data_IF_127164652647
#
_entry.id   IF_127164652647
#
_cell.length_a   1.000
_cell.length_b   1.000
_cell.length_c   1.000
_cell.angle_alpha   90.00
_cell.angle_beta   90.00
_cell.angle_gamma   90.00
#
_symmetry.space_group_name_H-M   'P 1'
#
loop_
_entity.id
_entity.type
_entity.pdbx_description
1 polymer ?
#
# COMPACT_ATOMS: atom_id res chain seq x y z
N UNK A 1 -25.23 -60.03 3.48
CA UNK A 1 -23.67 -59.62 3.48
C UNK A 1 -22.93 -59.51 2.61
N UNK A 2 -22.86 -57.90 1.45
CA UNK A 2 -22.35 -57.46 1.19
C UNK A 2 -22.59 -56.05 0.48
N UNK A 3 -21.91 -55.05 1.37
CA UNK A 3 -22.32 -53.39 1.43
C UNK A 3 -21.26 -53.13 0.13
N UNK A 4 -21.91 -52.49 -0.77
CA UNK A 4 -21.05 -51.47 -1.78
C UNK A 4 -21.49 -49.68 -1.54
N UNK A 5 -20.82 -49.10 -0.61
CA UNK A 5 -21.31 -47.56 -0.29
C UNK A 5 -20.26 -47.12 -1.54
N UNK A 6 -21.01 -46.19 -2.37
CA UNK A 6 -20.49 -45.20 -3.05
C UNK A 6 -20.29 -43.52 -2.52
N UNK A 7 -19.21 -43.42 -1.98
CA UNK A 7 -18.92 -42.39 -1.43
C UNK A 7 -18.29 -41.25 -2.83
N UNK A 8 -19.45 -40.04 -2.76
CA UNK A 8 -18.97 -39.36 -3.85
C UNK A 8 -18.58 -38.53 -3.14
N UNK A 9 -17.30 -38.42 -3.43
CA UNK A 9 -15.98 -37.29 -2.81
C UNK A 9 -16.71 -35.80 -4.07
N UNK A 10 -16.81 -34.95 -3.60
CA UNK A 10 -17.24 -33.21 -3.68
C UNK A 10 -16.29 -32.68 -3.39
N UNK A 11 -15.36 -32.91 -4.45
CA UNK A 11 -13.71 -31.72 -4.18
C UNK A 11 -14.33 -30.77 -4.37
N UNK A 12 -14.28 -30.06 -2.73
CA UNK A 12 -13.99 -28.63 -2.83
C UNK A 12 -13.06 -27.61 -3.28
N UNK A 13 -12.52 -27.28 -3.64
CA UNK A 13 -11.87 -26.34 -4.43
C UNK A 13 -11.56 -25.55 -3.66
N UNK A 14 -11.04 -25.47 -2.23
CA UNK A 14 -10.46 -24.54 -1.44
C UNK A 14 -9.45 -23.57 -2.64
N UNK A 15 -9.77 -22.60 -3.06
CA UNK A 15 -9.25 -21.23 -3.62
C UNK A 15 -8.48 -20.66 -2.23
N UNK A 16 -7.33 -21.23 -2.66
CA UNK A 16 -6.42 -20.44 -1.62
C UNK A 16 -6.57 -18.86 -2.52
N UNK A 17 -6.96 -17.93 -2.19
CA UNK A 17 -7.10 -16.70 -2.58
C UNK A 17 -5.44 -15.85 -1.83
N UNK A 18 -4.45 -15.55 -2.56
CA UNK A 18 -3.42 -15.20 -1.91
C UNK A 18 -3.58 -13.69 -2.38
N UNK A 19 -4.04 -12.92 -1.00
CA UNK A 19 -3.87 -11.83 -0.84
C UNK A 19 -2.35 -11.37 -1.15
N UNK A 20 -2.05 -10.20 -2.28
CA UNK A 20 -0.90 -10.08 -3.13
C UNK A 20 -0.74 -8.93 -1.80
N UNK A 21 -0.09 -8.58 -0.73
CA UNK A 21 0.24 -7.62 0.12
C UNK A 21 1.04 -6.76 -0.56
N UNK A 22 0.93 -5.46 -0.61
CA UNK A 22 1.48 -4.90 -0.90
C UNK A 22 3.08 -4.53 -0.73
N UNK A 23 3.84 -4.66 -1.79
CA UNK A 23 5.14 -4.80 -1.28
C UNK A 23 5.59 -3.21 -1.19
N UNK A 24 7.16 -3.13 -0.55
CA UNK A 24 7.96 -1.64 -0.20
C UNK A 24 8.49 -1.64 -1.74
N UNK A 25 8.23 -0.05 -2.40
CA UNK A 25 8.85 0.47 -2.92
C UNK A 25 10.82 0.56 -2.56
N UNK A 26 11.44 1.34 -3.77
CA UNK A 26 12.81 1.68 -3.16
C UNK A 26 12.70 3.26 -2.00
N UNK A 27 13.59 3.32 -1.10
CA UNK A 27 13.39 4.25 -0.21
C UNK A 27 14.05 5.99 -1.05
N UNK A 28 12.79 6.64 -0.77
CA UNK A 28 13.16 8.25 -1.46
C UNK A 28 14.26 8.85 -1.05
N UNK A 29 14.86 9.42 -1.86
CA UNK A 29 15.75 10.44 -1.30
C UNK A 29 15.18 11.54 -0.28
N UNK A 30 15.52 12.64 0.67
CA UNK A 30 15.39 13.33 1.33
C UNK A 30 14.29 14.91 0.06
N UNK A 31 14.94 14.99 -0.82
CA UNK A 31 15.00 15.71 -1.79
C UNK A 31 13.60 15.25 -2.62
N UNK A 32 13.89 14.17 -2.71
CA UNK A 32 12.21 13.79 -4.01
C UNK A 32 11.26 13.50 -3.01
N UNK A 33 11.46 13.17 -1.52
CA UNK A 33 10.46 12.98 -0.46
C UNK A 33 9.57 14.07 -0.57
N UNK A 34 10.41 15.31 -0.62
CA UNK A 34 10.09 16.45 -0.64
C UNK A 34 9.44 17.12 -1.07
N UNK A 35 10.12 17.34 -2.81
CA UNK A 35 8.72 17.59 -4.03
C UNK A 35 7.93 16.42 -4.32
N UNK A 36 7.96 15.21 -3.38
CA UNK A 36 6.36 14.56 -3.87
C UNK A 36 5.33 15.10 -2.76
N UNK A 37 6.21 15.35 -1.37
CA UNK A 37 4.83 16.17 -0.62
C UNK A 37 4.69 17.25 -1.15
N UNK A 38 5.21 17.81 -1.66
CA UNK A 38 4.53 19.33 -2.32
C UNK A 38 3.89 18.95 -3.42
N UNK A 39 3.80 18.09 -4.43
CA UNK A 39 2.48 17.79 -5.12
C UNK A 39 1.62 17.35 -4.10
N UNK A 40 1.04 17.00 -2.88
CA UNK A 40 -0.31 16.54 -2.73
C UNK A 40 -1.14 17.61 -2.24
N UNK A 41 -2.80 17.43 -2.34
CA UNK A 41 -3.05 18.41 -2.06
C UNK A 41 -3.97 18.73 -1.07
N UNK A 42 -3.20 18.62 -0.17
CA UNK A 42 -3.14 18.72 1.62
C UNK A 42 -4.02 19.97 1.98
N UNK A 43 -4.89 19.06 3.17
CA UNK A 43 -5.99 20.35 3.90
C UNK A 43 -4.78 20.59 5.42
N UNK A 44 -4.31 21.84 5.22
CA UNK A 44 -3.51 22.16 5.96
C UNK A 44 -2.36 21.29 6.32
N UNK A 45 -1.62 21.02 7.29
CA UNK A 45 -0.34 20.30 7.88
C UNK A 45 -0.73 18.41 7.52
N UNK A 46 -2.05 18.60 7.15
CA UNK A 46 -1.82 16.86 7.05
C UNK A 46 -2.61 16.36 5.90
N UNK A 47 -2.52 14.97 5.37
CA UNK A 47 -2.72 14.61 3.91
C UNK A 47 -3.65 13.37 4.25
N UNK A 48 -4.81 13.53 3.96
CA UNK A 48 -6.36 12.92 4.67
C UNK A 48 -6.15 11.62 3.12
N UNK A 49 -6.59 10.26 3.53
CA UNK A 49 -6.60 9.04 2.98
C UNK A 49 -7.30 9.18 1.38
N UNK A 50 -7.72 10.14 1.09
CA UNK A 50 -8.17 9.76 0.10
C UNK A 50 -7.33 10.45 -1.31
N UNK A 51 -6.65 11.66 -0.84
CA UNK A 51 -5.89 12.30 -1.27
C UNK A 51 -4.39 11.76 -1.27
N UNK A 52 -3.84 10.55 -0.52
CA UNK A 52 -2.64 9.82 0.01
C UNK A 52 -3.13 8.26 -1.60
N UNK A 53 -3.67 8.27 -1.87
CA UNK A 53 -4.15 7.11 -2.75
C UNK A 53 -3.31 7.08 -3.61
N UNK A 54 -3.01 8.19 -4.46
CA UNK A 54 -2.09 8.54 -5.45
C UNK A 54 -0.53 8.57 -5.38
N UNK A 55 -0.19 8.70 -3.73
CA UNK A 55 1.63 8.83 -3.80
C UNK A 55 1.93 7.87 -2.96
N UNK A 56 0.75 7.06 -1.83
CA UNK A 56 1.15 6.21 -0.79
C UNK A 56 0.34 4.64 -1.40
N UNK A 57 2.00 3.50 -1.16
CA UNK A 57 1.79 2.35 -2.03
C UNK A 57 0.70 1.25 -0.97
N UNK A 58 0.92 1.46 0.48
CA UNK A 58 0.70 1.45 1.86
C UNK A 58 0.37 1.90 2.66
N UNK A 59 -1.13 2.71 2.96
CA UNK A 59 -1.51 3.74 3.11
C UNK A 59 -1.10 3.40 5.33
N UNK A 60 -2.01 1.97 5.56
CA UNK A 60 -2.08 1.61 6.59
C UNK A 60 -0.26 2.09 7.67
N UNK A 61 0.71 1.28 6.74
CA UNK A 61 2.16 1.36 6.93
C UNK A 61 2.73 3.25 7.02
N UNK A 62 2.40 3.80 6.69
CA UNK A 62 2.48 5.40 6.25
C UNK A 62 1.88 6.29 8.11
N UNK A 63 0.08 5.98 7.69
CA UNK A 63 -0.36 6.46 9.29
C UNK A 63 -0.05 5.77 10.17
N UNK A 64 1.36 6.14 10.91
CA UNK A 64 1.38 5.12 11.94
C UNK A 64 0.74 5.11 13.45
N UNK A 65 0.45 6.21 13.43
CA UNK A 65 -0.57 6.84 14.39
C UNK A 65 -1.95 6.44 14.37
N UNK A 66 -2.38 6.24 13.61
CA UNK A 66 -3.70 5.65 12.91
C UNK A 66 -4.69 6.76 13.37
N UNK A 67 -4.74 7.86 13.11
CA UNK A 67 -5.18 9.09 12.84
C UNK A 67 -6.31 9.02 11.99
N UNK A 68 -6.19 8.43 10.79
CA UNK A 68 -6.82 8.73 9.35
C UNK A 68 -6.08 10.12 8.69
N UNK A 69 -5.60 10.71 8.80
CA UNK A 69 -4.50 11.36 8.13
C UNK A 69 -3.42 11.20 8.76
N UNK A 70 -2.61 12.00 7.11
CA UNK A 70 -0.64 11.49 7.44
C UNK A 70 -0.42 12.62 7.39
N UNK A 71 0.52 13.01 8.57
CA UNK A 71 1.21 13.79 8.60
C UNK A 71 2.28 14.03 7.74
N UNK A 72 3.21 15.27 8.33
CA UNK A 72 4.59 15.46 7.52
C UNK A 72 5.65 14.80 7.72
N UNK A 73 5.20 14.32 9.30
CA UNK A 73 7.12 13.26 9.81
C UNK A 73 6.44 11.69 9.36
N UNK A 74 5.38 11.56 9.49
CA UNK A 74 5.08 10.04 8.41
C UNK A 74 5.02 10.04 7.22
N UNK A 75 4.67 10.88 6.63
CA UNK A 75 4.60 10.80 5.17
C UNK A 75 6.52 11.06 5.04
N UNK A 76 7.17 11.53 5.63
CA UNK A 76 9.26 11.42 5.35
C UNK A 76 9.16 10.18 5.85
N UNK A 77 9.00 9.48 6.79
CA UNK A 77 8.83 8.14 7.25
C UNK A 77 8.52 7.08 6.29
N UNK A 78 7.29 7.44 6.10
CA UNK A 78 6.81 6.74 4.73
C UNK A 78 7.66 6.81 3.52
N UNK A 79 8.59 7.81 3.29
CA UNK A 79 9.78 7.85 1.70
C UNK A 79 10.81 6.78 2.10
N UNK A 80 11.21 7.07 3.81
CA UNK A 80 12.45 6.33 4.30
C UNK A 80 12.36 5.20 4.02
N UNK A 81 11.02 4.28 4.56
CA UNK A 81 10.57 3.24 4.29
C UNK A 81 10.08 2.43 3.00
N UNK A 82 10.13 3.15 2.31
CA UNK A 82 9.62 2.70 0.41
C UNK A 82 8.32 2.67 0.04
N UNK A 83 7.25 3.33 1.18
CA UNK A 83 6.00 3.52 0.81
C UNK A 83 5.10 4.46 0.33
N UNK A 84 6.11 5.56 0.07
CA UNK A 84 5.81 6.65 -1.46
C UNK A 84 6.04 6.57 -2.06
N UNK A 85 5.43 6.50 -3.66
CA UNK A 85 5.50 6.25 -4.93
C UNK A 85 6.52 7.06 -5.30
N UNK A 86 7.28 7.04 -5.69
CA UNK A 86 8.22 8.07 -6.91
C UNK A 86 7.79 8.07 -7.72
N UNK A 87 7.65 9.69 -8.10
CA UNK A 87 6.46 10.57 -8.71
C UNK A 87 7.87 11.24 -9.88
N UNK A 88 8.61 10.71 -9.94
CA UNK A 88 9.50 10.28 -11.30
C UNK A 88 8.95 10.12 -12.64
N UNK A 89 8.90 10.81 -13.53
CA UNK A 89 8.07 10.45 -14.96
C UNK A 89 9.11 9.49 -15.21
N UNK A 90 8.28 8.73 -16.15
CA UNK A 90 7.86 7.88 -17.45
C UNK A 90 9.34 8.87 -18.24
N UNK A 91 10.14 9.05 -17.64
CA UNK A 91 11.71 9.31 -18.54
C UNK A 91 12.15 7.76 -18.51
N UNK A 92 11.55 6.95 -18.77
CA UNK A 92 11.92 5.30 -19.85
C UNK A 92 12.16 5.99 -21.53
N UNK A 93 12.92 6.83 -22.02
CA UNK A 93 13.29 6.76 -23.09
C UNK A 93 14.65 5.72 -23.24
#
# INVERSE_FOLDING_TARGET
MKLAFLAAATLLIAGTGSALAAEAGPPLSDSDCQKVWGMTERDGDTLSKDKATDFVINYEMVDTDGSGDISADEFKKGCAGGWIKSQEGTDAE
#
